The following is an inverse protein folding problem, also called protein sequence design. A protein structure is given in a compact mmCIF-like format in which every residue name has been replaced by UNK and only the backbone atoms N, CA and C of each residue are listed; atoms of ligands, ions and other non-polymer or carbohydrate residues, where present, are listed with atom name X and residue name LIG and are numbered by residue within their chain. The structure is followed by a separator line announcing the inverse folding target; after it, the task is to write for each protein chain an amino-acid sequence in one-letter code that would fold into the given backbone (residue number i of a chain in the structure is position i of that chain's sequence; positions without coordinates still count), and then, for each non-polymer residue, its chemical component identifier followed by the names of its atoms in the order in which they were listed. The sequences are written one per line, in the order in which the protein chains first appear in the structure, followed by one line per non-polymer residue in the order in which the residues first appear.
data_IF_547432916260
#
_entry.id   IF_547432916260
#
_cell.length_a   1.000
_cell.length_b   1.000
_cell.length_c   1.000
_cell.angle_alpha   90.00
_cell.angle_beta   90.00
_cell.angle_gamma   90.00
#
_symmetry.space_group_name_H-M   'P 1'
#
loop_
_entity.id
_entity.type
_entity.pdbx_description
1 polymer ?
#
# COMPACT_ATOMS: atom_id res chain seq x y z
N UNK A 1 -3.45 -2.82 -31.47
CA UNK A 1 -3.59 -3.45 -30.29
C UNK A 1 -3.55 -1.67 -28.99
N UNK A 2 -4.58 -1.81 -28.44
CA UNK A 2 -4.93 -0.89 -27.89
C UNK A 2 -4.11 -1.44 -26.44
N UNK A 3 -3.26 -0.26 -25.74
CA UNK A 3 -2.53 -0.06 -24.41
C UNK A 3 -3.69 0.04 -23.39
N UNK A 4 -4.66 -0.91 -23.10
CA UNK A 4 -5.50 -0.76 -21.96
C UNK A 4 -4.93 0.03 -21.23
N UNK A 5 -4.87 0.94 -20.62
CA UNK A 5 -4.19 1.88 -18.84
C UNK A 5 -5.04 1.47 -18.16
N UNK A 6 -4.54 0.42 -17.26
CA UNK A 6 -5.74 -0.13 -16.30
C UNK A 6 -5.90 0.59 -15.37
N UNK A 7 -6.41 1.45 -14.80
CA UNK A 7 -6.50 2.10 -13.47
C UNK A 7 -5.85 1.56 -12.15
N UNK A 8 -5.59 2.33 -11.01
CA UNK A 8 -5.18 2.18 -9.97
C UNK A 8 -5.96 1.01 -9.40
N UNK A 9 -7.21 1.23 -9.44
CA UNK A 9 -8.44 0.22 -8.71
C UNK A 9 -8.21 -0.91 -9.76
N UNK A 10 -8.02 -0.99 -10.86
CA UNK A 10 -8.02 -2.23 -11.87
C UNK A 10 -6.97 -3.12 -11.19
N UNK A 11 -6.13 -2.24 -11.68
CA UNK A 11 -4.70 -3.03 -10.95
C UNK A 11 -5.15 -3.64 -9.24
N UNK A 12 -5.39 -2.69 -8.47
CA UNK A 12 -5.75 -3.40 -7.23
C UNK A 12 -6.56 -4.47 -6.88
N UNK A 13 -7.53 -4.71 -8.03
CA UNK A 13 -8.71 -5.23 -7.54
C UNK A 13 -7.77 -7.20 -8.41
N UNK A 14 -6.95 -7.00 -8.84
CA UNK A 14 -6.12 -7.95 -9.48
C UNK A 14 -4.81 -8.23 -8.63
N UNK A 15 -3.98 -7.57 -8.17
CA UNK A 15 -3.29 -7.89 -6.99
C UNK A 15 -3.68 -7.90 -5.93
N UNK A 16 -4.63 -8.86 -5.11
CA UNK A 16 -4.60 -9.21 -4.00
C UNK A 16 -3.74 -10.46 -3.71
N UNK A 17 -2.59 -9.58 -3.34
CA UNK A 17 -1.75 -10.45 -2.36
C UNK A 17 -2.16 -11.34 -0.85
N UNK A 18 -2.34 -12.38 -1.17
CA UNK A 18 -1.99 -13.27 -0.04
C UNK A 18 -0.78 -12.98 0.49
N UNK A 19 -0.94 -12.01 1.86
CA UNK A 19 0.44 -12.12 2.34
C UNK A 19 0.96 -13.55 3.35
N UNK A 20 1.81 -14.04 2.18
CA UNK A 20 2.33 -15.58 3.00
C UNK A 20 3.11 -15.11 4.03
N UNK A 21 2.82 -15.51 5.28
CA UNK A 21 3.82 -15.82 6.30
C UNK A 21 4.34 -14.81 6.75
N UNK A 22 4.47 -13.19 6.15
CA UNK A 22 4.69 -11.99 7.56
C UNK A 22 2.92 -10.83 7.94
N UNK A 23 3.66 -11.08 8.97
CA UNK A 23 2.79 -10.64 9.97
C UNK A 23 1.58 -9.61 8.96
N UNK A 24 0.03 -8.88 9.37
CA UNK A 24 -0.53 -8.80 8.83
C UNK A 24 -0.53 -7.09 8.94
N UNK A 25 0.10 -6.11 8.00
CA UNK A 25 0.34 -4.92 8.19
C UNK A 25 -0.66 -4.29 7.34
N UNK A 26 -1.77 -2.75 8.11
CA UNK A 26 -2.24 -2.19 7.30
C UNK A 26 -1.69 -0.23 6.81
N UNK A 27 -1.60 -0.28 5.80
CA UNK A 27 -1.09 1.09 5.24
C UNK A 27 -2.48 2.35 5.18
N UNK A 28 -2.58 2.84 6.39
CA UNK A 28 -3.50 4.02 6.16
C UNK A 28 -3.15 5.39 5.76
N UNK A 29 -3.74 5.30 4.56
CA UNK A 29 -3.78 7.34 3.83
C UNK A 29 -4.67 8.08 3.73
N UNK A 30 -4.82 9.02 5.14
CA UNK A 30 -5.91 10.23 5.47
C UNK A 30 -6.39 10.80 4.21
N UNK A 31 -7.51 11.84 3.65
CA UNK A 31 -7.73 12.54 3.02
C UNK A 31 -6.49 13.90 2.53
N UNK A 32 -6.26 14.32 3.90
CA UNK A 32 -5.20 15.30 3.61
C UNK A 32 -4.09 14.97 3.37
N UNK A 33 -3.57 13.47 2.71
CA UNK A 33 -1.99 12.77 2.67
C UNK A 33 -1.58 12.23 3.62
N UNK A 34 -1.84 12.74 4.70
CA UNK A 34 -1.28 11.94 5.70
C UNK A 34 -0.94 10.67 5.88
N UNK A 35 0.12 9.45 6.23
CA UNK A 35 0.37 7.74 5.83
C UNK A 35 0.47 7.56 7.04
N UNK A 36 0.11 6.15 8.12
CA UNK A 36 0.28 5.76 8.95
C UNK A 36 0.43 4.30 8.78
N UNK A 37 1.41 3.19 9.11
CA UNK A 37 1.46 1.97 9.51
C UNK A 37 0.68 1.18 10.29
N UNK A 38 0.36 0.70 10.17
CA UNK A 38 -0.45 -0.11 11.29
C UNK A 38 0.02 -1.95 11.44
N UNK A 39 0.05 -1.97 12.47
CA UNK A 39 0.33 -3.17 13.10
C UNK A 39 -0.20 -3.88 14.12
N UNK A 40 -0.34 -5.14 13.98
CA UNK A 40 -0.69 -5.98 15.26
C UNK A 40 0.23 -6.02 16.58
N UNK A 41 -0.41 -6.01 17.71
CA UNK A 41 0.25 -5.87 19.20
C UNK A 41 -0.78 -6.46 20.39
N UNK A 42 0.16 -7.79 20.72
CA UNK A 42 -0.92 -7.94 22.24
C UNK A 42 -2.05 -7.73 22.10
N UNK A 43 -2.02 -6.29 22.25
CA UNK A 43 -3.34 -5.13 22.79
C UNK A 43 -4.26 -5.18 21.42
N UNK A 44 -3.94 -5.37 20.71
CA UNK A 44 -4.77 -5.04 19.51
C UNK A 44 -4.08 -4.40 18.20
N UNK A 45 -4.02 -2.76 17.87
CA UNK A 45 -3.77 -2.68 16.53
C UNK A 45 -2.99 -1.27 16.87
N UNK A 46 -1.43 -0.88 16.95
CA UNK A 46 -0.91 0.05 16.96
C UNK A 46 -0.34 1.17 15.83
N UNK A 47 -0.33 1.99 15.67
CA UNK A 47 0.16 3.17 14.53
C UNK A 47 1.05 4.27 14.81
N UNK A 48 2.27 3.94 13.39
CA UNK A 48 3.38 4.93 13.44
C UNK A 48 2.94 5.89 12.36
N UNK A 49 3.03 6.94 12.75
CA UNK A 49 2.47 8.40 11.41
C UNK A 49 4.39 7.74 10.35
N UNK A 50 4.05 7.96 9.31
CA UNK A 50 4.68 8.10 8.24
C UNK A 50 5.38 9.13 7.55
N UNK A 51 6.85 9.42 7.50
CA UNK A 51 7.26 10.36 6.55
C UNK A 51 6.59 10.14 5.23
N UNK A 52 7.37 11.20 4.28
CA UNK A 52 6.17 11.21 2.92
C UNK A 52 7.23 9.78 2.06
N UNK A 53 8.52 10.04 2.36
CA UNK A 53 9.50 8.84 2.02
C UNK A 53 8.70 7.56 2.32
N UNK A 54 8.83 7.51 3.73
CA UNK A 54 8.29 6.46 4.39
C UNK A 54 7.14 5.48 3.77
N UNK A 55 6.23 6.68 3.81
CA UNK A 55 5.04 6.63 2.62
C UNK A 55 4.99 5.64 1.30
N UNK A 56 5.86 6.63 0.38
CA UNK A 56 6.16 5.68 -0.80
C UNK A 56 6.66 4.74 -0.78
N UNK A 57 7.66 4.69 0.25
CA UNK A 57 8.14 3.36 0.52
C UNK A 57 7.33 2.28 0.66
N UNK A 58 6.73 2.05 1.53
CA UNK A 58 5.55 1.36 1.52
C UNK A 58 4.78 1.29 0.51
N UNK A 59 4.34 2.16 -0.02
CA UNK A 59 3.34 2.01 -1.16
C UNK A 59 4.07 1.06 -2.22
N UNK A 60 5.03 1.26 -2.79
CA UNK A 60 5.93 0.55 -3.74
C UNK A 60 6.42 -0.53 -3.34
N UNK A 61 6.89 -1.03 -1.86
CA UNK A 61 6.25 -2.47 -1.73
C UNK A 61 5.15 -3.46 -1.72
N UNK A 62 4.04 -2.81 -1.48
CA UNK A 62 2.92 -2.98 -1.63
C UNK A 62 2.16 -3.25 -2.85
N UNK A 63 2.40 -2.36 -3.75
CA UNK A 63 2.38 -2.37 -5.39
C UNK A 63 3.21 -2.66 -6.67
N UNK A 64 4.08 -3.59 -5.98
CA UNK A 64 5.13 -3.22 -6.91
C UNK A 64 5.87 -1.90 -7.61
N UNK A 65 7.04 -1.45 -7.95
CA UNK A 65 7.63 -0.16 -8.48
C UNK A 65 6.87 -0.29 -9.99
N UNK A 66 6.37 -1.65 -10.82
CA UNK A 66 5.94 -1.23 -12.07
C UNK A 66 4.61 -0.96 -11.41
N UNK A 67 3.67 -0.68 -10.83
CA UNK A 67 2.86 0.18 -10.57
C UNK A 67 2.79 1.26 -10.78
N UNK A 68 3.97 2.31 -10.47
CA UNK A 68 4.16 3.62 -10.13
C UNK A 68 4.89 4.21 -11.93
N UNK A 69 5.00 3.47 -12.28
CA UNK A 69 5.84 3.85 -13.75
C UNK A 69 4.54 4.61 -14.85
N UNK A 70 3.33 4.33 -14.37
CA UNK A 70 2.24 5.26 -15.60
C UNK A 70 1.70 6.48 -14.98
N UNK A 71 2.68 6.96 -14.10
CA UNK A 71 2.58 8.59 -13.36
C UNK A 71 3.66 9.15 -14.50
#
# INVERSE_FOLDING_TARGET
MKNRIDTLPDAFARHRHAFNGGGVFILAVTPDGWGFRCYPVESGLEAEELSRADMIAALMELYSPAAFRAL
#
